data_IF_467284900270
#
_entry.id   IF_467284900270
#
_cell.length_a   1.000
_cell.length_b   1.000
_cell.length_c   1.000
_cell.angle_alpha   90.00
_cell.angle_beta   90.00
_cell.angle_gamma   90.00
#
_symmetry.space_group_name_H-M   'P 1'
#
loop_
_entity.id
_entity.type
_entity.pdbx_description
1 polymer ?
#
# COMPACT_ATOMS: atom_id res chain seq x y z
N UNK A 1 7.90 -9.24 27.93
CA UNK A 1 9.07 -9.19 27.32
C UNK A 1 8.51 -9.62 25.82
N UNK A 2 8.99 -8.71 25.13
CA UNK A 2 8.59 -8.30 23.80
C UNK A 2 8.97 -9.28 23.04
N UNK A 3 8.34 -9.55 22.08
CA UNK A 3 8.50 -10.15 21.27
C UNK A 3 9.36 -9.78 20.24
N UNK A 4 10.45 -9.56 19.75
CA UNK A 4 10.57 -8.94 18.37
C UNK A 4 10.32 -9.76 16.80
N UNK A 5 9.87 -9.14 16.02
CA UNK A 5 9.37 -10.65 15.03
C UNK A 5 10.57 -10.54 14.45
N UNK A 6 10.91 -11.99 14.20
CA UNK A 6 12.03 -12.70 13.53
C UNK A 6 12.36 -12.67 12.35
N UNK A 7 13.66 -11.96 11.71
CA UNK A 7 13.55 -11.91 10.43
C UNK A 7 13.38 -13.02 9.31
N UNK A 8 11.82 -13.53 8.91
CA UNK A 8 11.12 -14.18 8.64
C UNK A 8 9.69 -14.04 8.09
N UNK A 9 10.40 -13.91 6.26
CA UNK A 9 9.25 -13.91 5.43
C UNK A 9 8.10 -12.51 5.52
N UNK A 10 8.67 -11.61 4.74
CA UNK A 10 7.85 -10.20 4.49
C UNK A 10 6.32 -10.88 3.89
N UNK A 11 5.15 -10.54 4.40
CA UNK A 11 4.31 -10.81 3.70
C UNK A 11 3.60 -9.98 2.48
N UNK A 12 2.69 -10.26 1.38
CA UNK A 12 2.57 -9.21 0.79
C UNK A 12 1.73 -7.92 1.33
N UNK A 13 1.11 -8.12 2.40
CA UNK A 13 0.33 -7.13 2.83
C UNK A 13 1.09 -6.34 3.16
N UNK A 14 3.02 -6.15 4.12
CA UNK A 14 3.82 -5.39 4.51
C UNK A 14 4.35 -5.11 3.34
N UNK A 15 4.85 -5.68 1.95
CA UNK A 15 5.45 -5.36 0.74
C UNK A 15 3.98 -4.39 0.15
N UNK A 16 2.90 -4.49 0.01
CA UNK A 16 1.87 -3.13 -0.35
C UNK A 16 2.15 -2.20 0.31
N UNK A 17 2.05 -2.28 2.08
CA UNK A 17 2.32 -0.87 3.17
C UNK A 17 3.45 -0.40 2.80
N UNK A 18 4.52 -0.99 2.26
CA UNK A 18 5.89 -0.29 2.36
C UNK A 18 5.81 0.71 0.75
N UNK A 19 5.39 -0.27 -0.04
CA UNK A 19 4.98 0.56 -1.53
C UNK A 19 4.01 1.66 -1.57
N UNK A 20 2.70 1.68 -0.68
CA UNK A 20 2.02 2.99 -0.25
C UNK A 20 3.12 3.80 0.20
N UNK A 21 4.07 3.66 1.36
CA UNK A 21 4.80 4.60 1.82
C UNK A 21 5.70 5.24 1.31
N UNK A 22 6.24 4.39 0.04
CA UNK A 22 7.52 4.85 -0.77
C UNK A 22 6.75 5.68 -1.96
N UNK A 23 5.39 5.45 -2.30
CA UNK A 23 4.30 6.61 -2.95
C UNK A 23 4.27 8.12 -2.29
N UNK A 24 4.15 7.81 -1.21
CA UNK A 24 3.70 8.97 -0.04
C UNK A 24 4.63 9.64 -0.61
N UNK A 25 6.20 9.48 0.49
CA UNK A 25 7.27 10.26 0.39
C UNK A 25 7.63 10.66 -1.40
N UNK A 26 7.05 10.25 -2.38
CA UNK A 26 7.63 10.83 -3.52
C UNK A 26 6.67 11.73 -3.94
N UNK A 27 5.37 12.12 -3.37
CA UNK A 27 4.38 13.01 -3.40
C UNK A 27 4.48 14.19 -3.17
N UNK A 28 4.01 15.00 -4.43
CA UNK A 28 3.72 16.65 -4.25
C UNK A 28 2.31 17.08 -4.19
N UNK A 29 1.27 15.93 -4.71
CA UNK A 29 0.15 16.37 -4.68
C UNK A 29 -0.98 15.72 -3.27
N UNK A 30 -1.55 16.66 -2.99
CA UNK A 30 -2.43 16.27 -1.56
C UNK A 30 -3.37 14.31 -1.73
N UNK A 31 -3.38 14.47 -2.97
CA UNK A 31 -4.38 13.30 -3.77
C UNK A 31 -3.32 12.59 -3.99
N UNK A 32 -3.05 10.95 -3.77
CA UNK A 32 -2.63 10.00 -4.29
C UNK A 32 -3.59 8.63 -4.81
N UNK A 33 -3.75 8.17 -6.08
CA UNK A 33 -4.65 7.31 -6.68
C UNK A 33 -3.89 5.64 -6.25
N UNK A 34 -3.96 5.06 -5.52
CA UNK A 34 -3.71 3.57 -5.29
C UNK A 34 -4.27 3.27 -6.28
N UNK A 35 -3.89 1.57 -6.98
CA UNK A 35 -3.91 0.95 -8.08
C UNK A 35 -3.50 -0.08 -7.86
N UNK A 36 -3.64 -1.59 -8.04
CA UNK A 36 -2.96 -2.76 -7.59
C UNK A 36 -1.38 -2.27 -8.99
N UNK A 37 -2.12 -2.17 -10.08
CA UNK A 37 -0.90 -1.76 -11.17
C UNK A 37 -0.38 -0.62 -10.38
N UNK A 38 -0.08 0.38 -10.07
CA UNK A 38 0.55 1.40 -9.40
C UNK A 38 1.52 0.54 -8.60
N UNK A 39 0.98 0.29 -7.58
CA UNK A 39 1.08 -0.50 -6.44
C UNK A 39 2.42 -1.92 -7.03
N UNK A 40 2.36 -2.65 -7.71
CA UNK A 40 3.14 -3.57 -8.52
C UNK A 40 4.07 -3.15 -9.39
N UNK A 41 4.30 -1.61 -9.94
CA UNK A 41 5.30 -0.89 -10.33
C UNK A 41 6.35 -0.46 -9.39
N UNK A 42 5.70 -0.12 -8.37
CA UNK A 42 6.72 0.47 -6.95
C UNK A 42 7.14 -1.41 -6.40
N UNK A 43 6.70 -2.02 -6.53
CA UNK A 43 6.96 -3.31 -6.06
C UNK A 43 8.28 -4.07 -6.41
N UNK A 44 8.11 -3.45 -8.51
CA UNK A 44 9.22 -4.31 -8.94
C UNK A 44 10.64 -3.04 -8.90
N UNK A 45 9.82 -1.58 -8.84
CA UNK A 45 11.08 -1.03 -9.04
C UNK A 45 12.14 -0.47 -8.00
N UNK A 46 11.57 -0.68 -6.98
CA UNK A 46 11.90 -0.11 -5.54
C UNK A 46 12.46 -1.28 -4.46
N UNK A 47 11.34 -2.59 -4.66
CA UNK A 47 11.69 -3.64 -3.95
C UNK A 47 12.10 -4.69 -4.45
N UNK A 48 12.28 -5.04 -5.64
CA UNK A 48 12.85 -6.03 -6.87
C UNK A 48 11.84 -7.55 -6.64
N UNK A 49 10.56 -7.55 -5.73
CA UNK A 49 10.23 -8.13 -6.33
C UNK A 49 8.58 -7.58 -7.27
N UNK A 50 8.08 -8.96 -7.56
CA UNK A 50 6.86 -9.43 -8.56
C UNK A 50 5.47 -9.76 -8.05
N UNK A 51 4.98 -9.45 -7.46
CA UNK A 51 3.29 -10.32 -7.88
C UNK A 51 2.15 -9.93 -8.59
N UNK A 52 1.59 -11.16 -8.12
CA UNK A 52 0.18 -11.39 -9.29
C UNK A 52 -0.81 -10.13 -8.79
N UNK A 53 -1.43 -10.01 -9.80
CA UNK A 53 -2.07 -8.10 -9.94
C UNK A 53 -3.08 -8.61 -8.62
N UNK A 54 -3.55 -9.65 -8.74
CA UNK A 54 -4.64 -10.34 -7.83
C UNK A 54 -4.74 -10.05 -6.50
N UNK A 55 -3.45 -10.80 -6.13
CA UNK A 55 -2.82 -10.96 -4.90
C UNK A 55 -2.93 -8.74 -4.13
N UNK A 56 -2.37 -8.07 -5.36
CA UNK A 56 -1.87 -6.83 -4.41
C UNK A 56 -3.50 -6.45 -4.23
N UNK A 57 -4.46 -6.53 -5.43
CA UNK A 57 -5.62 -5.80 -5.30
C UNK A 57 -6.36 -6.60 -3.75
N UNK A 58 -5.97 -7.98 -3.90
CA UNK A 58 -6.35 -7.87 -2.16
C UNK A 58 -5.95 -7.14 -1.06
N UNK A 59 -4.63 -7.28 -0.84
CA UNK A 59 -4.13 -6.56 0.17
C UNK A 59 -4.27 -5.08 -0.10
N UNK A 60 -4.71 -4.53 -0.91
CA UNK A 60 -5.13 -3.07 -1.32
C UNK A 60 -6.15 -3.15 -0.61
N UNK A 61 -7.12 -3.60 -0.90
CA UNK A 61 -8.67 -3.68 -0.67
C UNK A 61 -8.89 -4.13 0.69
N UNK A 62 -7.80 -4.68 1.10
CA UNK A 62 -7.56 -5.24 2.74
C UNK A 62 -7.40 -3.32 3.56
N UNK A 63 -6.33 -2.91 2.91
CA UNK A 63 -5.94 -2.08 3.53
C UNK A 63 -7.25 -0.95 3.34
N UNK A 64 -7.95 -0.57 2.09
CA UNK A 64 -8.57 0.42 1.97
C UNK A 64 -9.86 0.03 2.96
N UNK A 65 -10.24 -0.69 3.98
CA UNK A 65 -11.25 -1.40 4.23
C UNK A 65 -10.69 -0.91 5.54
N UNK A 66 -9.63 -1.30 5.95
CA UNK A 66 -8.94 -0.77 7.65
C UNK A 66 -8.83 0.90 7.40
N UNK A 67 -8.76 1.27 6.37
CA UNK A 67 -8.27 2.84 6.72
C UNK A 67 -9.61 3.70 5.76
N UNK A 68 -11.12 3.29 5.48
CA UNK A 68 -12.02 3.27 5.09
C UNK A 68 -11.57 4.60 3.92
N UNK A 69 -10.72 4.16 2.92
CA UNK A 69 -10.06 4.53 1.70
C UNK A 69 -11.51 5.09 0.75
N UNK A 70 -11.78 5.72 0.31
CA UNK A 70 -12.48 6.65 -0.54
C UNK A 70 -12.19 5.82 -1.49
N UNK A 71 -13.30 5.02 -2.18
CA UNK A 71 -13.15 3.90 -3.58
C UNK A 71 -13.55 4.71 -4.83
N UNK A 72 -12.73 4.77 -5.67
CA UNK A 72 -13.07 5.97 -7.13
C UNK A 72 -13.74 4.76 -7.60
N UNK A 73 -14.67 4.99 -8.80
CA UNK A 73 -15.98 4.15 -9.80
C UNK A 73 -15.39 4.60 -10.28
N UNK A 74 -14.45 3.27 -11.23
CA UNK A 74 -13.97 2.76 -12.16
C UNK A 74 -14.21 0.90 -12.43
N UNK A 75 -14.02 0.55 -13.92
CA UNK A 75 -13.96 -0.74 -14.08
C UNK A 75 -13.22 -1.54 -12.88
N UNK A 76 -11.81 -1.13 -12.32
CA UNK A 76 -10.81 -0.95 -11.95
C UNK A 76 -10.90 -0.77 -10.10
N UNK A 77 -10.28 -1.64 -9.22
CA UNK A 77 -10.50 -1.08 -7.94
C UNK A 77 -9.76 0.26 -7.54
N UNK A 78 -9.70 1.35 -7.68
CA UNK A 78 -9.01 2.10 -7.75
C UNK A 78 -9.20 2.98 -6.12
N UNK A 79 -8.36 3.50 -5.25
CA UNK A 79 -8.40 4.00 -3.73
C UNK A 79 -7.61 5.51 -4.02
N UNK A 80 -8.78 6.27 -3.74
CA UNK A 80 -8.54 7.52 -2.59
C UNK A 80 -7.29 7.57 -1.49
N UNK A 81 -6.05 7.74 -1.66
CA UNK A 81 -5.30 8.37 -0.66
C UNK A 81 -4.78 9.75 0.20
N UNK A 82 -5.65 10.33 0.60
CA UNK A 82 -5.17 12.03 0.82
C UNK A 82 -4.42 11.61 1.83
N UNK A 83 -3.07 12.59 1.41
CA UNK A 83 -1.97 12.47 2.18
C UNK A 83 -1.70 12.83 3.65
N UNK A 84 -2.73 14.10 3.48
CA UNK A 84 -3.35 15.01 5.49
C UNK A 84 -3.41 13.37 5.96
N UNK A 85 -4.19 12.20 5.53
CA UNK A 85 -4.37 11.21 6.48
C UNK A 85 -3.54 10.36 6.81
N UNK A 86 -2.42 10.22 5.55
CA UNK A 86 -1.35 9.13 6.20
C UNK A 86 -0.22 9.63 6.47
N UNK A 87 -0.16 11.03 6.67
CA UNK A 87 1.27 11.44 7.67
C UNK A 87 1.04 10.70 8.98
N UNK A 88 0.06 10.52 9.72
CA UNK A 88 -0.53 10.51 11.02
C UNK A 88 -0.26 9.05 11.02
N UNK A 89 0.02 8.16 9.97
CA UNK A 89 0.32 6.88 10.14
C UNK A 89 1.37 6.23 10.02
N UNK A 90 1.81 6.00 11.20
CA UNK A 90 2.87 4.86 11.43
C UNK A 90 2.26 3.34 11.66
N UNK A 91 2.10 2.58 11.03
CA UNK A 91 1.41 0.88 11.44
C UNK A 91 2.38 0.56 12.81
N UNK A 92 2.15 0.04 13.08
CA UNK A 92 2.59 -0.79 14.73
C UNK A 92 3.61 -1.37 13.65
N UNK A 93 4.73 -2.21 14.31
CA UNK A 93 6.11 -2.89 13.77
C UNK A 93 5.14 -4.37 14.26
#
# INVERSE_FOLDING_TARGET
MSTKPSASQETILEFVKRAINLLLDNQISDTLILSSHKINSILKDKCGVNFKIDRIGRALSKIAKQQELKRISTRIPKYELKTSRFKRFRLPD
#
